data_IF_700369952667
#
_entry.id   IF_700369952667
#
_cell.length_a   1.000
_cell.length_b   1.000
_cell.length_c   1.000
_cell.angle_alpha   90.00
_cell.angle_beta   90.00
_cell.angle_gamma   90.00
#
_symmetry.space_group_name_H-M   'P 1'
#
loop_
_entity.id
_entity.type
_entity.pdbx_description
1 polymer ?
#
# COMPACT_ATOMS: atom_id res chain seq x y z
N UNK A 1 -0.81 -5.43 3.35
CA UNK A 1 -0.83 -6.42 4.94
C UNK A 1 0.75 -6.77 5.37
N UNK A 2 1.85 -7.11 4.39
CA UNK A 2 2.69 -7.17 5.24
C UNK A 2 3.25 -6.27 6.07
N UNK A 3 3.30 -5.00 5.96
CA UNK A 3 4.04 -3.76 6.30
C UNK A 3 2.66 -3.31 7.33
N UNK A 4 1.84 -3.30 7.47
CA UNK A 4 0.48 -3.06 8.70
C UNK A 4 0.56 -4.02 9.26
N UNK A 5 1.00 -5.42 9.46
CA UNK A 5 1.30 -6.67 10.50
C UNK A 5 2.66 -6.20 11.28
N UNK A 6 3.87 -5.48 10.25
CA UNK A 6 4.93 -4.95 10.67
C UNK A 6 4.75 -4.09 11.53
N UNK A 7 4.29 -3.24 11.33
CA UNK A 7 3.78 -1.84 12.12
C UNK A 7 3.43 -2.33 13.90
N UNK A 8 2.46 -3.34 13.74
CA UNK A 8 1.34 -3.60 14.68
C UNK A 8 2.18 -4.86 15.94
N UNK A 9 3.30 -5.31 14.99
CA UNK A 9 4.23 -6.34 15.60
C UNK A 9 5.76 -5.73 15.79
N UNK A 10 5.95 -4.27 15.62
CA UNK A 10 6.92 -3.90 15.89
C UNK A 10 7.27 -3.81 17.29
N UNK A 11 6.18 -3.57 18.08
CA UNK A 11 6.67 -3.48 19.58
C UNK A 11 7.21 -4.76 20.49
N UNK A 12 6.68 -6.21 19.31
CA UNK A 12 6.95 -7.15 19.34
C UNK A 12 8.44 -7.40 19.07
N UNK A 13 9.23 -7.13 18.27
CA UNK A 13 10.39 -7.09 17.60
C UNK A 13 10.25 -7.77 15.77
N UNK A 14 9.34 -7.28 15.43
CA UNK A 14 8.79 -7.35 14.08
C UNK A 14 9.90 -5.77 13.79
N UNK A 15 11.04 -6.09 12.55
CA UNK A 15 11.29 -5.23 11.98
C UNK A 15 10.63 -4.92 10.71
N UNK A 16 10.29 -3.84 10.34
CA UNK A 16 9.01 -3.14 9.30
C UNK A 16 10.14 -2.30 8.20
N UNK A 17 9.96 -2.51 7.08
CA UNK A 17 11.23 -2.20 6.05
C UNK A 17 10.14 -0.72 5.45
N UNK A 18 10.95 0.30 4.49
CA UNK A 18 10.01 0.45 3.70
C UNK A 18 8.73 1.91 4.18
N UNK A 19 8.68 2.51 3.64
CA UNK A 19 7.59 4.04 3.94
C UNK A 19 5.99 3.37 4.44
N UNK A 20 5.71 2.73 3.62
CA UNK A 20 4.45 1.92 4.12
C UNK A 20 4.33 1.67 5.50
N UNK A 21 5.06 0.54 5.70
CA UNK A 21 5.65 0.33 7.26
C UNK A 21 5.60 1.66 8.14
N UNK A 22 6.61 2.82 7.93
CA UNK A 22 6.53 3.70 8.34
C UNK A 22 5.16 4.42 8.82
N UNK A 23 4.24 4.90 7.76
CA UNK A 23 3.10 5.33 7.49
C UNK A 23 2.63 4.62 8.36
N UNK A 24 1.88 2.97 8.57
CA UNK A 24 1.08 2.64 9.49
C UNK A 24 1.70 2.84 11.18
N UNK A 25 3.37 2.93 11.10
CA UNK A 25 3.85 2.81 12.68
C UNK A 25 3.55 4.32 12.86
N UNK A 26 3.30 5.50 12.17
CA UNK A 26 3.29 6.77 12.80
C UNK A 26 1.66 6.93 12.84
N UNK A 27 0.95 6.20 12.36
CA UNK A 27 -0.87 6.43 12.51
C UNK A 27 -0.93 7.44 11.45
N UNK A 28 0.21 7.67 10.26
CA UNK A 28 -1.01 8.37 8.73
C UNK A 28 -1.44 7.29 8.38
N UNK A 29 -1.47 6.01 8.29
CA UNK A 29 -2.09 4.84 7.68
C UNK A 29 -2.49 4.43 9.14
N UNK A 30 -4.29 4.03 8.65
CA UNK A 30 -4.63 3.17 9.96
C UNK A 30 -5.48 2.21 9.67
N UNK A 31 -6.53 2.40 8.40
CA UNK A 31 -7.10 1.62 7.52
C UNK A 31 -6.39 0.60 6.83
N UNK A 32 -6.50 -0.97 6.78
CA UNK A 32 -5.90 -2.22 5.98
C UNK A 32 -6.20 -1.91 4.79
N UNK A 33 -7.71 -0.80 3.92
CA UNK A 33 -8.06 -0.80 2.47
C UNK A 33 -7.25 0.18 1.95
N UNK A 34 -6.00 0.81 2.61
CA UNK A 34 -4.99 1.47 2.36
C UNK A 34 -4.16 0.92 1.05
N UNK A 35 -3.53 -0.29 1.26
CA UNK A 35 -2.83 -1.12 1.04
C UNK A 35 -3.72 -2.46 0.20
N UNK A 36 -4.76 -2.24 0.14
CA UNK A 36 -5.57 -2.81 -0.32
C UNK A 36 -5.98 -3.00 -2.07
N UNK A 37 -5.95 -3.90 -2.51
CA UNK A 37 -5.78 -3.96 -3.73
C UNK A 37 -6.81 -5.49 -4.49
N UNK A 38 -7.22 -5.81 -5.92
CA UNK A 38 -7.27 -6.69 -6.57
C UNK A 38 -6.54 -7.02 -7.44
N UNK A 39 -6.04 -8.40 -7.36
CA UNK A 39 -5.28 -9.20 -8.25
C UNK A 39 -5.65 -9.75 -9.55
N UNK A 40 -5.43 -9.69 -10.43
CA UNK A 40 -5.71 -10.90 -11.64
C UNK A 40 -5.64 -12.51 -11.28
N UNK A 41 -6.24 -13.52 -11.33
CA UNK A 41 -5.86 -14.55 -11.19
C UNK A 41 -4.72 -15.01 -11.18
N UNK A 42 -4.14 -16.18 -10.36
CA UNK A 42 -2.56 -16.36 -10.31
C UNK A 42 -2.32 -16.91 -11.96
N UNK A 43 -3.19 -17.40 -12.78
CA UNK A 43 -2.84 -17.86 -13.99
C UNK A 43 -2.76 -17.04 -15.22
N UNK A 44 -2.86 -15.64 -14.59
CA UNK A 44 -2.54 -14.27 -15.64
C UNK A 44 -1.33 -13.65 -14.80
N UNK A 45 -0.58 -14.28 -14.26
CA UNK A 45 0.47 -13.60 -13.29
C UNK A 45 0.61 -12.92 -12.48
N UNK A 46 -0.71 -12.53 -11.60
CA UNK A 46 -1.59 -11.62 -10.50
C UNK A 46 -1.34 -10.25 -10.41
N UNK A 47 -1.39 -9.87 -11.43
CA UNK A 47 -1.17 -8.47 -12.00
C UNK A 47 -1.98 -7.43 -11.14
N UNK A 48 -1.70 -6.47 -10.92
CA UNK A 48 -2.76 -5.51 -9.91
C UNK A 48 -4.00 -5.17 -11.13
N UNK A 49 -5.38 -5.38 -10.67
CA UNK A 49 -6.75 -4.81 -11.56
C UNK A 49 -6.83 -3.27 -11.07
N UNK A 50 -6.65 -3.29 -9.56
CA UNK A 50 -7.12 -1.78 -8.93
C UNK A 50 -5.91 -0.96 -8.35
N UNK A 51 -6.08 -0.22 -7.77
CA UNK A 51 -4.74 0.94 -7.16
C UNK A 51 -4.77 0.75 -5.75
N UNK A 52 -4.15 1.10 -4.64
CA UNK A 52 -4.09 0.64 -3.46
C UNK A 52 -3.95 2.50 -3.12
N UNK A 53 -4.46 2.74 -1.79
CA UNK A 53 -4.76 4.44 -1.70
C UNK A 53 -2.92 4.80 -1.46
N UNK A 54 -1.61 3.59 -0.84
CA UNK A 54 -0.22 3.90 -0.89
C UNK A 54 0.44 4.15 -2.09
N UNK A 55 -0.37 3.60 -3.07
CA UNK A 55 -0.03 3.95 -4.53
C UNK A 55 -0.24 5.22 -5.02
N UNK A 56 -1.72 5.52 -4.63
CA UNK A 56 -2.13 6.64 -5.09
C UNK A 56 -1.00 8.06 -4.75
N UNK A 57 -1.36 7.81 -3.06
CA UNK A 57 -0.45 9.10 -2.09
C UNK A 57 1.15 9.05 -3.01
N UNK A 58 1.52 8.25 -3.28
CA UNK A 58 2.89 8.22 -3.58
C UNK A 58 3.38 8.70 -5.01
N UNK A 59 1.99 8.17 -5.94
CA UNK A 59 1.66 8.82 -7.49
C UNK A 59 2.04 10.14 -6.82
N UNK A 60 0.63 11.04 -6.14
CA UNK A 60 0.66 12.42 -6.19
C UNK A 60 1.77 13.11 -5.82
N UNK A 61 2.75 12.52 -4.84
CA UNK A 61 4.05 13.11 -4.39
C UNK A 61 5.09 13.16 -5.30
N UNK A 62 4.53 11.95 -6.62
CA UNK A 62 5.86 12.30 -7.28
C UNK A 62 5.14 13.11 -8.01
N UNK A 63 4.19 13.54 -8.68
CA UNK A 63 3.74 14.37 -9.48
C UNK A 63 4.15 16.03 -9.07
N UNK A 64 3.64 16.01 -7.78
CA UNK A 64 4.02 17.08 -6.78
C UNK A 64 4.91 18.00 -6.81
N UNK A 65 5.98 16.66 -6.38
CA UNK A 65 7.48 17.20 -6.43
C UNK A 65 8.38 17.59 -8.16
N UNK A 66 7.77 16.98 -9.25
CA UNK A 66 7.35 17.79 -10.67
C UNK A 66 7.04 19.12 -11.18
N UNK A 67 6.08 19.45 -10.22
CA UNK A 67 5.14 20.41 -10.62
C UNK A 67 4.14 19.91 -11.81
N UNK A 68 3.86 18.41 -11.60
CA UNK A 68 2.87 18.46 -12.74
C UNK A 68 1.68 18.45 -12.27
N UNK A 69 1.27 18.59 -10.82
CA UNK A 69 0.04 18.97 -10.35
C UNK A 69 -0.47 20.48 -10.08
N UNK A 70 -1.44 20.77 -10.94
CA UNK A 70 -1.95 22.39 -10.49
C UNK A 70 -2.32 22.06 -9.05
N UNK A 71 -2.52 22.95 -8.27
CA UNK A 71 -2.47 23.57 -6.67
C UNK A 71 -4.29 23.20 -6.49
N UNK A 72 -4.46 22.92 -5.32
CA UNK A 72 -5.61 21.79 -5.19
C UNK A 72 -6.33 20.34 -5.57
N UNK A 73 -6.00 20.68 -6.37
CA UNK A 73 -6.13 19.30 -7.51
C UNK A 73 -5.90 17.82 -6.68
N UNK A 74 -4.87 17.81 -5.90
CA UNK A 74 -4.07 16.56 -5.47
C UNK A 74 -5.39 15.79 -3.87
N UNK A 75 -5.49 16.98 -3.16
CA UNK A 75 -6.48 16.54 -2.38
C UNK A 75 -7.97 16.40 -2.65
N UNK A 76 -8.47 16.61 -4.27
CA UNK A 76 -9.51 16.26 -4.82
C UNK A 76 -9.36 14.31 -5.31
N UNK A 77 -8.26 14.08 -5.86
CA UNK A 77 -7.91 12.92 -6.22
C UNK A 77 -7.80 12.31 -5.00
N UNK A 78 -6.78 12.47 -4.05
CA UNK A 78 -6.81 11.78 -2.84
C UNK A 78 -8.75 11.50 -2.23
N UNK A 79 -9.32 12.49 -2.12
CA UNK A 79 -10.76 12.40 -2.13
C UNK A 79 -11.22 11.45 -2.47
N UNK A 80 -11.63 11.42 -3.73
CA UNK A 80 -11.91 10.44 -4.59
C UNK A 80 -11.30 8.64 -4.83
N UNK A 81 -10.03 8.99 -4.57
CA UNK A 81 -9.74 7.64 -4.19
C UNK A 81 -9.94 7.14 -2.93
N UNK A 82 -10.03 7.97 -2.03
CA UNK A 82 -10.68 7.48 -0.69
C UNK A 82 -12.02 7.09 -0.33
N UNK A 83 -12.86 7.69 -1.08
CA UNK A 83 -13.97 7.32 -1.37
C UNK A 83 -14.69 5.98 -2.06
N UNK A 84 -14.05 5.63 -3.03
CA UNK A 84 -14.17 4.33 -3.70
C UNK A 84 -13.55 3.30 -3.30
N UNK A 85 -14.18 2.27 -2.81
CA UNK A 85 -14.09 1.03 -2.28
C UNK A 85 -12.60 0.40 -2.97
N UNK A 86 -11.59 -0.19 -1.73
CA UNK A 86 -11.28 -0.78 -3.11
C UNK A 86 -10.80 -1.72 -4.35
N UNK A 87 -11.79 -2.45 -4.05
CA UNK A 87 -11.80 -3.49 -5.18
C UNK A 87 -12.53 -3.06 -6.84
N UNK A 88 -13.16 -1.45 -6.38
CA UNK A 88 -13.23 -0.95 -7.53
C UNK A 88 -12.72 0.35 -8.00
N UNK A 89 -11.09 0.49 -7.23
CA UNK A 89 -10.77 1.84 -7.41
C UNK A 89 -9.30 1.53 -8.70
N UNK A 90 -9.39 2.25 -9.58
CA UNK A 90 -8.72 2.79 -10.84
C UNK A 90 -8.79 3.79 -10.93
N UNK A 91 -7.37 4.46 -11.68
CA UNK A 91 -7.31 5.47 -11.84
C UNK A 91 -8.31 6.20 -12.68
N UNK A 92 -8.79 5.50 -13.72
CA UNK A 92 -10.10 5.98 -14.23
C UNK A 92 -11.25 6.39 -13.36
N UNK A 93 -11.75 5.74 -12.58
CA UNK A 93 -13.10 5.43 -11.24
C UNK A 93 -12.55 7.05 -10.61
N UNK A 94 -10.82 7.25 -10.29
CA UNK A 94 -10.36 8.02 -9.65
C UNK A 94 -10.76 9.65 -10.37
N UNK A 95 -10.62 9.49 -11.18
CA UNK A 95 -10.43 10.56 -11.93
C UNK A 95 -11.59 10.96 -12.79
N UNK A 96 -12.81 10.03 -12.54
CA UNK A 96 -14.65 10.18 -13.25
C UNK A 96 -15.12 11.14 -11.88
N UNK A 97 -14.14 10.62 -10.51
CA UNK A 97 -15.33 10.76 -9.14
C UNK A 97 -14.68 12.34 -9.03
N UNK A 98 -13.69 12.57 -9.19
CA UNK A 98 -12.79 14.16 -9.06
C UNK A 98 -13.68 15.08 -9.22
N UNK A 99 -14.03 15.76 -8.70
CA UNK A 99 -15.23 17.10 -9.06
C UNK A 99 -14.61 18.26 -9.37
N UNK A 100 -13.63 18.22 -9.01
CA UNK A 100 -13.05 19.80 -9.54
C UNK A 100 -11.78 19.56 -10.97
N UNK A 101 -12.36 18.87 -11.55
CA UNK A 101 -11.76 18.24 -12.75
C UNK A 101 -12.55 18.19 -14.08
N UNK A 102 -12.62 19.22 -14.69
CA UNK A 102 -13.42 19.20 -15.92
C UNK A 102 -13.68 18.47 -16.78
N UNK A 103 -14.91 17.97 -17.21
CA UNK A 103 -14.80 16.86 -18.55
C UNK A 103 -13.74 16.23 -19.22
N UNK A 104 -13.54 18.11 -20.03
CA UNK A 104 -12.57 17.95 -20.78
C UNK A 104 -10.75 17.65 -20.71
N UNK A 105 -10.91 18.07 -19.48
CA UNK A 105 -9.55 17.54 -19.07
C UNK A 105 -9.01 16.48 -18.31
N UNK A 106 -10.23 15.71 -17.95
CA UNK A 106 -10.45 14.12 -17.32
C UNK A 106 -9.14 13.23 -18.50
N UNK A 107 -9.27 13.28 -19.70
CA UNK A 107 -8.21 12.44 -20.56
C UNK A 107 -7.11 12.52 -20.04
N UNK A 108 -6.81 13.43 -20.40
CA UNK A 108 -5.71 14.14 -20.02
C UNK A 108 -4.71 13.78 -18.61
N UNK A 109 -5.37 13.88 -17.95
CA UNK A 109 -5.62 13.63 -15.93
C UNK A 109 -5.31 12.45 -15.70
N UNK A 110 -6.17 11.47 -16.67
CA UNK A 110 -5.87 10.37 -16.63
C UNK A 110 -4.74 9.52 -17.07
N UNK A 111 -4.29 10.21 -18.58
CA UNK A 111 -2.87 9.91 -19.18
C UNK A 111 -1.60 10.05 -18.30
N UNK A 112 -1.81 11.04 -17.30
CA UNK A 112 -0.53 11.72 -16.71
C UNK A 112 -0.52 11.00 -15.42
N UNK A 113 -1.59 10.22 -14.49
CA UNK A 113 -1.75 9.68 -13.77
C UNK A 113 -0.89 8.41 -13.79
N UNK A 114 -1.09 7.37 -14.87
CA UNK A 114 -1.19 6.18 -15.87
C UNK A 114 0.81 6.15 -16.06
N UNK A 115 1.08 6.98 -16.28
CA UNK A 115 2.54 8.02 -17.06
C UNK A 115 3.48 7.98 -15.58
N UNK A 116 2.78 8.48 -15.05
CA UNK A 116 3.82 9.13 -13.77
C UNK A 116 3.48 7.96 -12.42
N UNK A 117 2.71 6.79 -12.75
CA UNK A 117 2.19 6.21 -11.31
C UNK A 117 3.32 5.69 -10.68
N UNK A 118 3.52 5.64 -9.11
CA UNK A 118 4.26 5.02 -8.58
C UNK A 118 3.95 4.00 -8.00
N UNK A 119 4.38 2.67 -7.62
CA UNK A 119 4.44 1.64 -7.18
C UNK A 119 4.95 1.23 -5.83
N UNK A 120 4.59 2.07 -4.59
CA UNK A 120 5.30 2.42 -3.73
C UNK A 120 5.14 0.94 -2.79
N UNK A 121 4.35 -0.21 -2.89
CA UNK A 121 4.01 -1.37 -2.60
C UNK A 121 5.27 -2.04 -3.03
N UNK A 122 5.77 -2.10 -4.46
CA UNK A 122 6.78 -2.65 -4.91
C UNK A 122 7.64 -2.45 -4.87
N UNK A 123 8.52 -0.72 -4.63
CA UNK A 123 9.47 -0.32 -3.94
C UNK A 123 9.48 -0.97 -2.42
N UNK A 124 8.90 -0.74 -1.37
CA UNK A 124 9.09 -1.19 -0.01
C UNK A 124 9.54 -2.83 -0.12
N UNK A 125 8.92 -3.77 -1.18
CA UNK A 125 9.31 -4.88 -1.09
C UNK A 125 10.35 -5.09 -1.96
N UNK A 126 10.94 -4.49 -2.83
CA UNK A 126 12.11 -4.27 -3.29
C UNK A 126 13.58 -4.18 -1.93
N UNK A 127 12.90 -3.24 -1.57
CA UNK A 127 13.79 -2.76 -0.26
C UNK A 127 13.44 -3.95 0.76
N UNK A 128 12.63 -4.61 1.32
CA UNK A 128 12.43 -5.34 2.50
C UNK A 128 13.97 -6.74 1.57
N UNK A 129 13.66 -7.33 0.42
CA UNK A 129 14.33 -8.18 -0.70
C UNK A 129 15.86 -8.05 0.12
N UNK A 130 16.33 -6.57 -0.29
CA UNK A 130 17.42 -6.17 -0.13
C UNK A 130 18.31 -6.69 1.50
N UNK A 131 16.93 -6.32 2.73
CA UNK A 131 17.12 -6.05 3.89
C UNK A 131 17.63 -7.44 4.41
N UNK A 132 16.40 -8.71 3.60
CA UNK A 132 16.63 -10.29 3.89
C UNK A 132 18.12 -10.49 3.30
N UNK A 133 18.08 -10.22 2.12
CA UNK A 133 19.74 -10.58 1.71
C UNK A 133 20.77 -10.28 2.16
N UNK A 134 20.62 -9.09 2.96
CA UNK A 134 22.18 -8.41 4.08
C UNK A 134 22.20 -9.18 5.11
N UNK A 135 20.86 -9.28 5.39
CA UNK A 135 20.56 -10.56 7.30
C UNK A 135 21.57 -11.51 7.01
N UNK A 136 22.15 -11.80 7.99
CA UNK A 136 23.05 -13.09 8.80
C UNK A 136 21.96 -14.18 8.49
N UNK A 137 22.21 -14.99 7.99
CA UNK A 137 21.60 -16.54 8.14
C UNK A 137 21.57 -17.23 9.44
N UNK A 138 21.71 -16.15 10.90
CA UNK A 138 21.75 -16.70 11.75
C UNK A 138 20.34 -16.45 12.75
N UNK A 139 20.23 -17.95 13.92
CA UNK A 139 19.12 -17.79 14.37
C UNK A 139 19.70 -16.83 15.97
N UNK A 140 19.03 -15.30 16.04
CA UNK A 140 18.99 -14.70 16.98
C UNK A 140 18.42 -15.30 18.62
N UNK A 141 18.34 -15.09 19.74
CA UNK A 141 17.48 -15.54 20.80
C UNK A 141 17.50 -13.39 21.09
N UNK A 142 16.43 -12.86 20.72
CA UNK A 142 16.33 -12.14 21.59
C UNK A 142 15.90 -12.10 23.00
N UNK A 143 16.21 -10.99 24.21
CA UNK A 143 15.60 -11.24 25.16
C UNK A 143 14.55 -10.22 25.22
N UNK A 144 13.54 -10.95 24.91
CA UNK A 144 12.14 -10.47 24.66
C UNK A 144 11.18 -10.00 26.14
N UNK A 145 10.76 -8.65 26.30
CA UNK A 145 9.91 -8.29 27.61
C UNK A 145 8.40 -9.23 27.18
N UNK A 146 8.12 -10.15 26.56
CA UNK A 146 7.05 -11.24 26.17
C UNK A 146 6.92 -12.00 25.68
N UNK A 147 6.23 -13.05 25.99
CA UNK A 147 6.18 -14.64 25.75
C UNK A 147 4.94 -14.55 24.81
N UNK A 148 5.59 -15.56 23.47
CA UNK A 148 4.72 -16.10 23.03
C UNK A 148 3.74 -17.13 23.27
N UNK A 149 2.76 -17.21 23.49
CA UNK A 149 1.51 -17.88 23.91
C UNK A 149 1.14 -19.20 23.08
N UNK A 150 1.08 -20.14 23.03
CA UNK A 150 0.81 -21.10 21.52
C UNK A 150 -0.85 -21.26 21.88
N UNK A 151 -1.90 -20.33 20.97
CA UNK A 151 -3.05 -21.21 20.76
C UNK A 151 -3.08 -22.76 20.47
N UNK A 152 -3.65 -23.67 21.72
CA UNK A 152 -4.22 -24.50 21.35
C UNK A 152 -5.71 -25.08 20.04
N UNK A 153 -4.84 -25.37 19.13
CA UNK A 153 -6.44 -25.17 18.29
C UNK A 153 -6.79 -26.72 18.50
N UNK A 154 -8.40 -26.54 18.36
CA UNK A 154 -8.71 -28.31 18.91
C UNK A 154 -8.46 -28.88 17.08
N UNK A 155 -8.13 -29.78 17.11
CA UNK A 155 -7.66 -30.85 15.71
C UNK A 155 -9.36 -30.94 16.03
N UNK A 156 -9.93 -31.21 14.71
CA UNK A 156 -10.73 -32.03 14.17
C UNK A 156 -10.57 -32.98 13.77
N UNK A 157 -11.51 -33.82 14.67
CA UNK A 157 -11.09 -35.43 14.93
C UNK A 157 -11.61 -35.88 13.69
N UNK A 158 -10.46 -36.46 12.80
CA UNK A 158 -10.40 -37.59 11.53
C UNK A 158 -11.49 -38.34 11.37
N UNK A 159 -12.29 -37.56 10.61
CA UNK A 159 -13.84 -38.83 9.79
C UNK A 159 -13.05 -40.09 9.20
#
# INVERSE_FOLDING_TARGET
>A
MGALRAAECHPFGMIGIGRIFEDYRSGRLVDDAAVALVHAPSALGSKPLTVPLVNVSATLDAMERNELLPGGVRRELENAASAIFFKRRTWRAIVEQCAGIAAPDRPKLFSALVAHSVDQKRIDALELLKAVQAAADIRVNADLSWKLHETAFPTRPAL
#
